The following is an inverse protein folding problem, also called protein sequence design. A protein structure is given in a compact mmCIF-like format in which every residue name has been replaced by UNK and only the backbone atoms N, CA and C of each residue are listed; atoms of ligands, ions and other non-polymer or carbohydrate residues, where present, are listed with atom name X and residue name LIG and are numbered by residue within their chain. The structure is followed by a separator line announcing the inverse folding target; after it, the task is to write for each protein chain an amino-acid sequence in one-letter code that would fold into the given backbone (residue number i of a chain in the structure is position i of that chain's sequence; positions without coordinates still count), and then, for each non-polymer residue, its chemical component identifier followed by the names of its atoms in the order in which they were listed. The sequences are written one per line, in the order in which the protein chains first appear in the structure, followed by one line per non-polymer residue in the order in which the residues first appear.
data_IF_486731611472
#
_entry.id   IF_486731611472
#
_cell.length_a   1.000
_cell.length_b   1.000
_cell.length_c   1.000
_cell.angle_alpha   90.00
_cell.angle_beta   90.00
_cell.angle_gamma   90.00
#
_symmetry.space_group_name_H-M   'P 1'
#
loop_
_entity.id
_entity.type
_entity.pdbx_description
1 polymer ?
#
# COMPACT_ATOMS: atom_id res chain seq x y z
N UNK A 1 -10.17 -40.79 -17.42
CA UNK A 1 -9.99 -40.58 -15.81
C UNK A 1 -9.24 -38.84 -15.69
N UNK A 2 -9.45 -37.48 -16.31
CA UNK A 2 -8.99 -36.30 -16.07
C UNK A 2 -8.34 -36.53 -14.75
N UNK A 3 -6.76 -36.28 -14.48
CA UNK A 3 -6.58 -35.95 -13.26
C UNK A 3 -6.52 -34.53 -13.07
N UNK A 4 -7.46 -33.70 -12.81
CA UNK A 4 -7.36 -32.04 -12.44
C UNK A 4 -6.19 -32.06 -11.27
N UNK A 5 -5.33 -31.52 -12.00
CA UNK A 5 -4.22 -31.32 -10.57
C UNK A 5 -4.61 -29.71 -10.73
N UNK A 6 -5.28 -29.93 -9.42
CA UNK A 6 -5.50 -28.52 -8.41
C UNK A 6 -3.50 -27.94 -8.31
N UNK A 7 -3.30 -26.76 -9.17
CA UNK A 7 -1.81 -26.59 -9.35
C UNK A 7 -2.06 -26.17 -8.02
N UNK A 8 -1.70 -26.15 -6.37
CA UNK A 8 -2.07 -25.27 -5.38
C UNK A 8 -0.33 -24.17 -5.44
N UNK A 9 -0.76 -23.44 -6.73
CA UNK A 9 0.17 -22.33 -7.09
C UNK A 9 0.33 -22.15 -5.91
N UNK A 10 1.99 -22.06 -4.80
CA UNK A 10 2.67 -21.40 -3.99
C UNK A 10 2.68 -19.91 -4.62
N UNK A 11 2.23 -18.66 -3.38
CA UNK A 11 2.13 -17.81 -3.48
C UNK A 11 3.68 -17.16 -3.65
N UNK A 12 4.01 -16.29 -4.78
CA UNK A 12 4.72 -15.88 -4.54
C UNK A 12 6.29 -14.76 -3.71
N UNK A 13 7.12 -15.38 -2.96
CA UNK A 13 7.24 -14.07 -1.57
C UNK A 13 7.14 -12.48 -1.90
N UNK A 14 7.65 -12.42 -3.45
CA UNK A 14 7.11 -10.88 -3.55
C UNK A 14 5.65 -10.32 -3.23
N UNK A 15 4.76 -10.99 -3.70
CA UNK A 15 3.38 -11.06 -3.09
C UNK A 15 3.00 -10.79 -1.34
N UNK A 16 3.36 -12.13 -0.81
CA UNK A 16 3.04 -11.88 0.57
C UNK A 16 3.54 -10.75 0.84
N UNK A 17 5.21 -10.12 0.67
CA UNK A 17 5.66 -9.01 1.11
C UNK A 17 5.00 -7.77 0.78
N UNK A 18 4.71 -7.74 -0.72
CA UNK A 18 3.94 -6.79 -0.85
C UNK A 18 2.68 -6.55 -0.20
N UNK A 19 2.01 -7.40 -0.21
CA UNK A 19 0.59 -7.55 0.35
C UNK A 19 0.70 -6.74 2.06
N UNK A 20 1.82 -7.68 2.55
CA UNK A 20 1.81 -7.46 3.94
C UNK A 20 2.63 -6.34 4.34
N UNK A 21 3.38 -5.37 3.52
CA UNK A 21 3.97 -4.08 3.73
C UNK A 21 2.87 -2.96 3.49
N UNK A 22 2.22 -3.22 2.27
CA UNK A 22 1.29 -2.18 1.95
C UNK A 22 -0.03 -2.25 3.23
N UNK A 23 -0.51 -3.79 3.69
CA UNK A 23 -1.62 -3.15 4.80
C UNK A 23 -0.73 -2.63 5.82
N UNK A 24 0.77 -3.02 6.11
CA UNK A 24 1.06 -2.27 7.98
C UNK A 24 1.31 -0.49 6.87
N UNK A 25 1.38 -0.27 5.37
CA UNK A 25 1.56 0.98 5.44
C UNK A 25 0.18 1.70 5.90
N UNK A 26 -0.52 1.02 5.25
CA UNK A 26 -2.42 1.58 4.96
C UNK A 26 -2.70 2.07 6.74
N UNK A 27 -2.34 0.95 7.76
CA UNK A 27 -2.69 0.49 8.77
C UNK A 27 -2.49 1.99 9.79
N UNK A 28 -0.66 1.87 9.61
CA UNK A 28 0.06 2.64 10.32
C UNK A 28 -0.05 4.30 9.76
N UNK A 29 -0.02 4.52 8.68
CA UNK A 29 -0.67 6.06 7.91
C UNK A 29 -1.53 6.26 7.60
N UNK A 30 -2.62 5.65 7.94
CA UNK A 30 -4.64 5.83 8.47
C UNK A 30 -4.17 6.42 9.83
N UNK A 31 -4.06 5.41 10.82
CA UNK A 31 -3.42 5.59 12.36
C UNK A 31 -2.70 7.19 12.49
N UNK A 32 -1.70 6.90 11.86
CA UNK A 32 -0.94 8.48 12.10
C UNK A 32 -1.59 9.64 11.39
N UNK A 33 -2.36 9.30 10.45
CA UNK A 33 -3.62 10.71 10.01
C UNK A 33 -4.36 11.01 10.95
N UNK A 34 -5.38 10.50 11.44
CA UNK A 34 -6.16 10.10 12.48
C UNK A 34 -5.37 11.08 13.72
N UNK A 35 -4.14 10.79 14.25
CA UNK A 35 -3.52 10.93 15.50
C UNK A 35 -3.04 12.52 15.35
N UNK A 36 -2.44 12.76 14.71
CA UNK A 36 -1.54 13.90 14.09
C UNK A 36 -2.60 15.03 14.01
N UNK A 37 -3.74 14.64 12.81
CA UNK A 37 -4.76 15.69 13.26
C UNK A 37 -5.21 16.34 14.04
N UNK A 38 -5.45 14.79 15.05
CA UNK A 38 -6.13 15.04 16.02
C UNK A 38 -5.85 15.70 17.32
N UNK A 39 -4.45 15.59 17.37
CA UNK A 39 -2.97 16.51 18.25
C UNK A 39 -3.91 18.25 17.79
N UNK A 40 -3.50 18.74 16.73
CA UNK A 40 -4.15 19.97 15.48
C UNK A 40 -5.76 20.30 15.99
N UNK A 41 -6.16 19.69 15.87
CA UNK A 41 -7.83 20.04 16.28
C UNK A 41 -8.69 19.30 15.04
N UNK A 42 -9.65 19.44 15.04
CA UNK A 42 -10.79 18.86 13.63
C UNK A 42 -10.88 19.85 13.14
N UNK A 43 -10.38 20.59 11.97
CA UNK A 43 -10.90 21.52 11.58
C UNK A 43 -11.62 21.21 10.30
N UNK A 44 -11.85 21.76 9.64
CA UNK A 44 -12.54 21.46 8.04
C UNK A 44 -11.74 20.90 7.19
N UNK A 45 -10.34 20.96 7.44
CA UNK A 45 -8.88 20.90 6.32
C UNK A 45 -8.68 19.56 6.89
N UNK A 46 -8.52 19.58 8.23
CA UNK A 46 -7.91 18.48 9.02
C UNK A 46 -8.90 17.24 8.76
N UNK A 47 -10.50 17.33 8.62
CA UNK A 47 -11.28 16.24 8.44
C UNK A 47 -11.02 16.08 7.14
N UNK A 48 -10.89 16.59 6.21
CA UNK A 48 -10.84 16.70 4.74
C UNK A 48 -9.75 15.65 4.43
N UNK A 49 -8.57 16.18 4.96
CA UNK A 49 -7.50 15.10 4.70
C UNK A 49 -7.39 13.83 5.59
N UNK A 50 -7.77 13.65 6.87
CA UNK A 50 -8.02 12.32 7.40
C UNK A 50 -9.24 11.35 6.49
N UNK A 51 -10.01 12.03 6.16
CA UNK A 51 -10.86 11.03 5.57
C UNK A 51 -10.81 10.57 3.63
N UNK A 52 -10.16 12.02 3.21
CA UNK A 52 -9.35 11.26 2.30
C UNK A 52 -8.36 10.12 2.60
N UNK A 53 -7.25 10.34 3.29
CA UNK A 53 -6.44 9.36 3.27
C UNK A 53 -6.79 8.16 3.87
N UNK A 54 -7.50 8.09 4.52
CA UNK A 54 -8.11 7.06 4.95
C UNK A 54 -8.83 6.09 4.07
N UNK A 55 -9.51 7.07 2.46
CA UNK A 55 -9.96 6.37 1.69
C UNK A 55 -9.31 5.50 1.04
N UNK A 56 -8.03 6.44 0.50
CA UNK A 56 -6.57 5.81 0.09
C UNK A 56 -5.97 4.50 0.76
N UNK A 57 -6.35 4.94 2.20
CA UNK A 57 -5.63 3.11 3.01
C UNK A 57 -6.33 2.10 2.59
N UNK A 58 -7.68 2.67 2.48
CA UNK A 58 -8.84 1.05 2.36
C UNK A 58 -8.83 0.94 0.93
N UNK A 59 -8.44 1.83 0.09
CA UNK A 59 -8.15 1.28 -1.45
C UNK A 59 -6.65 0.33 -1.29
N UNK A 60 -5.64 0.96 -0.66
CA UNK A 60 -4.44 0.13 -0.49
C UNK A 60 -4.28 -1.63 -0.16
N UNK A 61 -5.61 -1.16 1.10
CA UNK A 61 -6.47 -2.68 1.91
C UNK A 61 -6.36 -3.48 1.11
N UNK A 62 -7.26 -3.15 -0.18
CA UNK A 62 -8.46 -4.15 -0.82
C UNK A 62 -7.81 -4.23 -2.15
N UNK A 63 -6.63 -3.09 -2.23
CA UNK A 63 -5.65 -3.84 -3.93
C UNK A 63 -4.51 -4.90 -3.18
N UNK A 64 -4.55 -4.52 -1.79
CA UNK A 64 -3.37 -5.86 -1.42
C UNK A 64 -3.95 -7.30 -1.32
N UNK A 65 -5.22 -7.01 -0.81
CA UNK A 65 -6.32 -8.74 -0.79
C UNK A 65 -6.49 -9.05 -2.03
N UNK A 66 -6.71 -7.72 -2.95
CA UNK A 66 -6.86 -8.60 -4.54
C UNK A 66 -5.84 -9.20 -5.49
N UNK A 67 -4.41 -8.43 -4.74
CA UNK A 67 -3.27 -9.32 -4.95
C UNK A 67 -2.75 -10.25 -4.39
N UNK A 68 -3.31 -10.36 -3.05
CA UNK A 68 -2.81 -11.69 -2.19
C UNK A 68 -3.99 -12.69 -3.29
N UNK A 69 -4.86 -12.39 -3.57
CA UNK A 69 -5.67 -13.41 -4.53
C UNK A 69 -5.17 -13.67 -5.95
N UNK A 70 -4.59 -12.97 -6.10
CA UNK A 70 -3.89 -13.01 -7.60
C UNK A 70 -4.37 -12.53 -8.96
N UNK A 71 -5.35 -11.16 -8.37
CA UNK A 71 -6.13 -10.40 -8.97
C UNK A 71 -5.06 -9.32 -9.46
N UNK A 72 -5.08 -9.32 -11.12
CA UNK A 72 -4.17 -7.94 -12.06
C UNK A 72 -4.20 -6.46 -11.59
N UNK A 73 -5.72 -6.19 -10.67
CA UNK A 73 -6.27 -5.78 -10.09
C UNK A 73 -5.75 -4.87 -9.80
N UNK A 74 -5.84 -5.77 -8.75
CA UNK A 74 -5.01 -5.77 -6.98
C UNK A 74 -3.53 -5.37 -7.14
N UNK A 75 -2.76 -6.01 -7.99
CA UNK A 75 -1.40 -5.49 -8.09
C UNK A 75 -1.09 -4.11 -8.60
N UNK A 76 -1.93 -4.08 -9.33
CA UNK A 76 -1.89 -2.34 -9.93
C UNK A 76 -2.66 -1.06 -9.07
N UNK A 77 -3.55 -1.83 -8.11
CA UNK A 77 -4.04 -0.86 -7.35
C UNK A 77 -2.71 -1.22 -6.02
N UNK A 78 -1.91 -2.00 -5.76
CA UNK A 78 -0.73 -2.11 -4.90
C UNK A 78 0.29 -1.10 -5.36
N UNK A 79 0.46 -1.22 -6.52
CA UNK A 79 1.41 -0.29 -7.15
C UNK A 79 0.88 1.37 -7.14
N UNK A 80 -0.28 1.74 -7.74
CA UNK A 80 -0.50 2.91 -7.42
C UNK A 80 -0.55 3.45 -5.55
N UNK A 81 -0.98 2.80 -5.21
CA UNK A 81 -1.14 2.98 -3.63
C UNK A 81 0.49 3.20 -3.23
N UNK A 82 1.59 2.65 -3.34
CA UNK A 82 3.04 2.50 -2.96
C UNK A 82 3.56 3.93 -4.12
N UNK A 83 3.25 4.07 -4.89
CA UNK A 83 3.67 5.56 -6.08
C UNK A 83 2.89 6.93 -5.28
N UNK A 84 1.51 6.69 -4.60
CA UNK A 84 1.33 7.84 -3.78
C UNK A 84 2.03 7.82 -2.10
N UNK A 85 2.36 7.17 -1.33
CA UNK A 85 3.18 6.92 -0.32
C UNK A 85 4.78 7.28 -0.98
N UNK A 86 5.19 7.32 -1.76
CA UNK A 86 6.06 7.67 -2.74
C UNK A 86 6.16 9.43 -2.49
N UNK A 87 5.44 10.03 -3.03
CA UNK A 87 4.70 11.47 -3.63
C UNK A 87 4.32 12.14 -2.04
N UNK A 88 3.60 10.76 -1.14
CA UNK A 88 3.62 11.59 -0.03
C UNK A 88 4.85 11.86 0.93
N UNK A 89 5.26 11.24 0.77
CA UNK A 89 6.53 10.80 1.57
C UNK A 89 7.86 12.29 1.22
N UNK A 90 7.70 12.20 -0.22
CA UNK A 90 8.13 13.64 -0.96
C UNK A 90 8.00 14.70 -0.67
N UNK A 91 6.46 14.71 -0.58
CA UNK A 91 6.02 15.88 -0.18
C UNK A 91 6.48 16.73 1.66
N UNK A 92 5.97 15.62 2.19
CA UNK A 92 6.22 15.75 3.33
C UNK A 92 7.64 16.58 3.96
N UNK A 93 8.80 15.61 3.63
CA UNK A 93 9.90 15.97 3.81
C UNK A 93 10.57 17.50 2.95
N UNK A 94 10.06 17.36 1.59
CA UNK A 94 9.83 18.56 1.03
C UNK A 94 9.70 20.11 1.55
N UNK A 95 8.19 19.76 2.29
CA UNK A 95 7.36 21.39 2.48
C UNK A 95 7.30 21.33 4.14
N UNK A 96 7.26 19.75 4.58
CA UNK A 96 7.07 20.12 6.27
C UNK A 96 8.31 19.91 6.82
N UNK A 97 9.56 19.52 5.99
CA UNK A 97 10.79 18.81 7.02
C UNK A 97 10.46 17.57 7.87
N UNK A 98 9.69 17.18 7.76
CA UNK A 98 9.10 15.89 8.77
C UNK A 98 10.13 14.84 8.15
N UNK A 99 11.24 14.64 8.43
CA UNK A 99 12.35 13.61 8.56
C UNK A 99 12.07 12.28 8.53
N UNK A 100 11.34 11.83 9.82
CA UNK A 100 10.16 10.80 9.94
C UNK A 100 9.67 9.73 9.27
N UNK A 101 8.99 10.87 7.70
CA UNK A 101 8.66 9.98 7.05
C UNK A 101 9.26 9.73 6.28
N UNK A 102 10.64 9.56 6.00
CA UNK A 102 11.48 8.96 4.82
C UNK A 102 11.37 7.38 5.56
N UNK A 103 11.19 6.54 5.97
CA UNK A 103 11.52 4.95 6.37
C UNK A 103 10.03 4.36 5.62
N UNK A 104 8.86 5.57 5.59
CA UNK A 104 7.22 4.71 4.94
C UNK A 104 7.83 5.03 3.39
N UNK A 105 8.36 5.87 2.67
CA UNK A 105 9.28 5.79 1.79
C UNK A 105 9.83 5.07 1.04
N UNK A 106 10.63 4.60 2.03
CA UNK A 106 11.80 3.43 1.64
C UNK A 106 10.71 2.03 1.75
N UNK A 107 10.16 1.94 2.55
CA UNK A 107 9.11 0.84 2.58
C UNK A 107 8.12 0.67 1.12
N UNK A 108 7.59 1.73 0.76
CA UNK A 108 6.81 1.85 -0.22
C UNK A 108 7.87 1.73 -1.74
N UNK A 109 8.56 1.90 -1.41
CA UNK A 109 9.94 1.72 -2.60
C UNK A 109 9.88 0.29 -2.98
N UNK A 110 10.21 -0.38 -1.27
CA UNK A 110 9.85 -1.88 -1.76
C UNK A 110 8.87 -2.51 -2.20
N UNK A 111 7.50 -2.20 -1.81
CA UNK A 111 6.30 -2.74 -2.14
C UNK A 111 6.38 -2.68 -4.03
N UNK A 112 6.26 -1.39 -4.65
CA UNK A 112 6.45 -0.96 -5.96
C UNK A 112 7.51 -1.95 -6.43
N UNK A 113 8.88 -2.26 -5.72
CA UNK A 113 9.93 -3.30 -6.57
C UNK A 113 8.70 -4.77 -6.57
N UNK A 114 8.45 -4.98 -5.93
CA UNK A 114 7.74 -6.07 -5.28
C UNK A 114 6.55 -6.59 -6.12
N UNK A 115 5.94 -5.93 -6.04
CA UNK A 115 4.63 -5.49 -7.22
C UNK A 115 4.73 -5.53 -8.39
N UNK A 116 6.17 -4.73 -9.08
CA UNK A 116 6.45 -4.78 -10.35
C UNK A 116 7.52 -6.19 -10.79
N UNK A 117 7.53 -6.67 -9.94
CA UNK A 117 8.35 -8.27 -9.96
C UNK A 117 7.82 -9.17 -11.21
N UNK A 118 8.82 -9.63 -11.94
CA UNK A 118 8.17 -10.84 -13.12
C UNK A 118 7.24 -12.10 -12.05
N UNK A 119 8.01 -12.12 -10.77
CA UNK A 119 7.17 -13.40 -10.29
C UNK A 119 5.89 -13.14 -9.68
N UNK A 120 5.36 -11.72 -9.47
CA UNK A 120 4.35 -10.75 -9.33
C UNK A 120 3.26 -10.85 -10.29
N UNK A 121 4.09 -10.00 -11.55
CA UNK A 121 3.55 -10.26 -12.32
C UNK A 121 2.47 -11.49 -12.86
N UNK A 122 3.64 -12.38 -12.63
CA UNK A 122 3.18 -14.08 -13.66
C UNK A 122 1.63 -14.62 -12.37
N UNK A 123 2.24 -14.35 -11.35
CA UNK A 123 1.09 -15.20 -10.31
C UNK A 123 -0.13 -14.15 -10.68
N UNK A 124 -0.27 -12.65 -10.92
CA UNK A 124 -1.70 -12.00 -10.95
C UNK A 124 -2.11 -11.88 -12.24
N UNK A 125 -0.97 -12.21 -13.27
CA UNK A 125 -1.60 -12.27 -15.11
C UNK A 125 -2.29 -13.08 -15.24
#
# INVERSE_FOLDING_TARGET
MTSTTLSTTRRPATVVTATALTTLLALVGGYGAIFFTGLDGWDAAGITFVTTYDAIALFGLVSAWAMFLGNAHGRVGVAAYAIFMIGFTVMKVLTIQELQAIPFGVVALGVLAAALHPRSRAYTG
#
